data_IF_313771870255
#
_entry.id   IF_313771870255
#
_cell.length_a   1.000
_cell.length_b   1.000
_cell.length_c   1.000
_cell.angle_alpha   90.00
_cell.angle_beta   90.00
_cell.angle_gamma   90.00
#
_symmetry.space_group_name_H-M   'P 1'
#
loop_
_entity.id
_entity.type
_entity.pdbx_description
1 polymer ?
#
# COMPACT_ATOMS: atom_id res chain seq x y z
N UNK A 1 28.27 -15.26 -19.07
CA UNK A 1 26.71 -14.76 -18.35
C UNK A 1 25.76 -15.41 -19.21
N UNK A 2 25.00 -16.47 -19.12
CA UNK A 2 23.69 -16.84 -20.19
C UNK A 2 22.68 -15.83 -19.83
N UNK A 3 21.72 -15.29 -20.34
CA UNK A 3 20.71 -14.74 -20.63
C UNK A 3 19.77 -15.43 -20.43
N UNK A 4 19.37 -14.53 -19.19
CA UNK A 4 18.45 -15.78 -18.59
C UNK A 4 17.16 -15.64 -19.78
N UNK A 5 16.24 -17.15 -20.14
CA UNK A 5 15.29 -17.89 -21.02
C UNK A 5 14.33 -16.16 -21.31
N UNK A 6 14.08 -16.14 -22.23
CA UNK A 6 12.92 -14.86 -22.16
C UNK A 6 11.68 -15.52 -22.02
N UNK A 7 10.71 -14.81 -20.89
CA UNK A 7 9.94 -15.06 -20.49
C UNK A 7 8.57 -15.18 -20.95
N UNK A 8 7.74 -16.37 -21.50
CA UNK A 8 6.78 -16.32 -22.54
C UNK A 8 5.73 -15.40 -22.26
N UNK A 9 5.54 -15.02 -23.09
CA UNK A 9 3.92 -14.28 -23.20
C UNK A 9 2.94 -14.53 -21.92
N UNK A 10 2.57 -15.78 -22.03
CA UNK A 10 1.79 -16.26 -21.44
C UNK A 10 2.13 -16.76 -20.16
N UNK A 11 3.44 -16.47 -19.38
CA UNK A 11 3.91 -16.62 -18.24
C UNK A 11 4.01 -15.34 -17.64
N UNK A 12 4.11 -14.67 -18.51
CA UNK A 12 3.93 -12.85 -18.19
C UNK A 12 2.77 -12.62 -17.65
N UNK A 13 1.61 -13.15 -18.48
CA UNK A 13 0.41 -12.58 -17.94
C UNK A 13 -0.28 -13.47 -16.76
N UNK A 14 0.36 -14.75 -16.62
CA UNK A 14 -0.32 -15.96 -15.22
C UNK A 14 0.67 -14.97 -14.20
N UNK A 15 1.84 -14.58 -13.87
CA UNK A 15 2.51 -13.49 -13.35
C UNK A 15 1.84 -12.40 -12.62
N UNK A 16 1.41 -11.25 -13.73
CA UNK A 16 0.72 -10.46 -13.30
C UNK A 16 -0.67 -10.62 -12.46
N UNK A 17 -1.46 -11.82 -13.33
CA UNK A 17 -2.39 -12.28 -12.86
C UNK A 17 -2.57 -12.38 -11.13
N UNK A 18 -1.62 -13.25 -10.92
CA UNK A 18 -1.19 -13.90 -9.53
C UNK A 18 -0.82 -12.89 -8.61
N UNK A 19 -0.02 -11.86 -8.97
CA UNK A 19 0.33 -10.45 -8.33
C UNK A 19 -0.56 -9.60 -7.87
N UNK A 20 -1.43 -9.27 -8.76
CA UNK A 20 -2.37 -8.11 -8.69
C UNK A 20 -3.74 -8.65 -8.23
N UNK A 21 -4.00 -10.08 -7.88
CA UNK A 21 -5.35 -10.83 -6.92
C UNK A 21 -4.41 -11.08 -5.59
N UNK A 22 -3.21 -11.41 -5.16
CA UNK A 22 -2.97 -11.12 -4.13
C UNK A 22 -2.45 -9.74 -3.25
N UNK A 23 -2.14 -9.17 -4.47
CA UNK A 23 -2.48 -7.06 -3.72
C UNK A 23 -3.51 -6.56 -3.44
N UNK A 24 -4.04 -6.55 -4.96
CA UNK A 24 -5.77 -6.04 -4.53
C UNK A 24 -6.14 -6.63 -3.36
N UNK A 25 -6.23 -7.75 -2.88
CA UNK A 25 -6.96 -8.12 -1.89
C UNK A 25 -5.86 -8.28 -0.46
N UNK A 26 -4.65 -8.11 -0.45
CA UNK A 26 -4.14 -7.54 0.71
C UNK A 26 -4.39 -5.77 1.11
N UNK A 27 -4.57 -5.27 0.53
CA UNK A 27 -4.59 -4.19 0.53
C UNK A 27 -5.98 -3.66 1.10
N UNK A 28 -7.22 -4.27 -0.13
CA UNK A 28 -8.40 -4.04 0.44
C UNK A 28 -8.51 -5.05 2.12
N UNK A 29 -7.98 -5.76 2.50
CA UNK A 29 -8.19 -6.50 4.08
C UNK A 29 -7.75 -5.61 4.82
N UNK A 30 -6.13 -5.39 4.56
CA UNK A 30 -5.70 -4.48 6.11
C UNK A 30 -5.89 -3.07 5.54
N UNK A 31 -6.96 -2.50 4.66
CA UNK A 31 -7.40 -1.07 4.97
C UNK A 31 -8.51 -1.08 5.18
N UNK A 32 -9.59 -2.15 5.54
CA UNK A 32 -11.08 -2.40 5.63
C UNK A 32 -10.70 -2.72 7.10
N UNK A 33 -10.11 -3.12 7.53
CA UNK A 33 -10.05 -4.17 9.13
C UNK A 33 -9.16 -2.25 10.09
N UNK A 34 -8.52 -1.65 9.18
CA UNK A 34 -7.55 -0.55 9.90
C UNK A 34 -8.53 0.55 10.10
N UNK A 35 -9.34 0.44 8.72
CA UNK A 35 -10.24 1.67 8.75
C UNK A 35 -11.84 1.28 9.89
N UNK A 36 -12.14 0.46 10.01
CA UNK A 36 -13.01 -0.17 11.44
C UNK A 36 -12.45 0.21 12.43
N UNK A 37 -11.49 0.08 12.84
CA UNK A 37 -10.62 0.83 14.20
C UNK A 37 -10.68 2.64 14.45
N UNK A 38 -10.32 2.95 12.80
CA UNK A 38 -10.57 4.17 12.94
C UNK A 38 -11.43 4.69 12.76
N UNK A 39 -13.16 4.23 12.56
CA UNK A 39 -14.30 4.62 12.28
C UNK A 39 -14.65 4.25 13.91
N UNK A 40 -13.99 3.33 14.99
CA UNK A 40 -14.59 3.46 16.26
C UNK A 40 -13.94 4.13 17.06
N UNK A 41 -13.12 4.88 16.18
CA UNK A 41 -12.13 6.00 17.48
C UNK A 41 -12.79 7.58 16.73
N UNK A 42 -13.30 7.11 16.22
CA UNK A 42 -14.14 9.11 15.46
C UNK A 42 -12.79 9.68 14.90
N UNK A 43 -11.76 8.85 14.11
CA UNK A 43 -10.76 9.37 13.47
C UNK A 43 -11.46 9.68 11.88
N UNK A 44 -11.82 10.68 11.90
CA UNK A 44 -12.42 10.96 10.11
C UNK A 44 -11.85 10.67 9.00
N UNK A 45 -10.01 11.21 9.27
CA UNK A 45 -9.15 11.59 8.56
C UNK A 45 -8.27 10.29 7.84
N UNK A 46 -8.32 9.92 8.85
CA UNK A 46 -7.69 8.16 8.56
C UNK A 46 -8.70 7.14 7.99
N UNK A 47 -9.87 7.09 9.01
CA UNK A 47 -11.14 6.51 8.01
C UNK A 47 -11.35 6.90 6.31
N UNK A 48 -11.19 8.28 5.73
CA UNK A 48 -11.32 8.51 4.53
C UNK A 48 -10.40 8.14 4.28
N UNK A 49 -8.89 7.78 4.52
CA UNK A 49 -7.58 7.41 3.66
C UNK A 49 -8.11 6.20 3.75
N UNK A 50 -8.47 5.33 4.97
CA UNK A 50 -8.76 3.54 4.69
C UNK A 50 -9.73 3.89 3.39
N UNK A 51 -10.39 4.33 3.52
CA UNK A 51 -11.74 4.03 2.63
C UNK A 51 -11.08 4.11 0.72
N UNK A 52 -9.90 5.25 0.74
CA UNK A 52 -9.56 5.39 -0.31
C UNK A 52 -8.64 4.70 -0.59
N UNK A 53 -7.64 3.78 0.20
CA UNK A 53 -6.77 2.67 -0.23
C UNK A 53 -7.60 1.54 -0.49
N UNK A 54 -8.76 1.21 -0.02
CA UNK A 54 -9.78 0.08 -0.30
C UNK A 54 -10.38 0.37 -1.62
N UNK A 55 -10.68 1.64 -2.12
CA UNK A 55 -10.78 1.99 -3.32
C UNK A 55 -9.63 1.49 -4.82
N UNK A 56 -8.20 2.25 -4.03
CA UNK A 56 -7.46 1.41 -4.75
C UNK A 56 -7.06 -0.30 -5.42
N UNK A 57 -7.18 -0.76 -3.92
CA UNK A 57 -7.38 -2.34 -4.40
C UNK A 57 -8.31 -2.87 -4.69
N UNK A 58 -9.59 -1.85 -5.12
CA UNK A 58 -11.24 -2.47 -5.65
C UNK A 58 -10.47 -2.17 -7.36
N UNK A 59 -9.83 -1.27 -7.67
CA UNK A 59 -9.41 -0.72 -8.99
C UNK A 59 -8.52 -2.01 -9.60
N UNK A 60 -7.61 -2.46 -8.74
CA UNK A 60 -6.80 -2.91 -9.50
C UNK A 60 -7.52 -4.47 -9.60
N UNK A 61 -8.16 -5.11 -8.56
CA UNK A 61 -9.06 -5.95 -8.86
C UNK A 61 -10.14 -5.90 -10.03
N UNK A 62 -10.29 -4.47 -10.42
CA UNK A 62 -11.62 -4.41 -11.11
C UNK A 62 -10.31 -4.56 -12.57
N UNK A 63 -9.36 -4.50 -12.83
CA UNK A 63 -8.28 -4.17 -14.04
C UNK A 63 -8.02 -6.06 -14.33
N UNK A 64 -7.71 -6.70 -13.13
CA UNK A 64 -7.56 -8.04 -12.96
C UNK A 64 -8.60 -8.67 -13.58
N UNK A 65 -9.84 -8.75 -13.16
CA UNK A 65 -11.41 -9.44 -13.72
C UNK A 65 -10.80 -8.60 -15.17
N UNK A 66 -10.65 -7.81 -15.48
CA UNK A 66 -10.95 -7.47 -16.93
C UNK A 66 -9.85 -7.85 -17.95
N UNK A 67 -9.08 -8.48 -17.55
CA UNK A 67 -7.70 -9.33 -17.94
C UNK A 67 -8.24 -10.77 -17.93
N UNK A 68 -9.05 -11.06 -17.13
CA UNK A 68 -9.08 -12.51 -17.11
C UNK A 68 -10.03 -12.40 -18.41
N UNK A 69 -11.24 -11.78 -18.52
CA UNK A 69 -11.93 -11.45 -19.67
C UNK A 69 -11.26 -10.49 -21.36
N UNK A 70 -9.93 -10.96 -21.09
CA UNK A 70 -9.03 -10.70 -22.10
C UNK A 70 -9.24 -9.59 -22.89
N UNK A 71 -9.56 -8.40 -22.00
CA UNK A 71 -9.57 -7.33 -21.95
C UNK A 71 -8.32 -5.93 -21.53
N UNK A 72 -7.29 -5.98 -22.52
CA UNK A 72 -5.86 -5.57 -22.69
C UNK A 72 -5.80 -3.93 -21.50
N UNK A 73 -7.21 -3.18 -21.68
CA UNK A 73 -7.50 -2.06 -20.78
C UNK A 73 -7.37 -2.31 -19.11
N UNK A 74 -7.51 -3.92 -18.77
CA UNK A 74 -7.31 -4.10 -17.06
C UNK A 74 -5.89 -3.68 -16.62
N UNK A 75 -4.77 -3.62 -17.92
CA UNK A 75 -3.51 -3.19 -17.53
C UNK A 75 -3.48 -1.68 -16.93
N UNK A 76 -4.23 -0.92 -18.02
CA UNK A 76 -4.50 0.80 -17.58
C UNK A 76 -4.73 0.84 -16.05
N UNK A 77 -6.17 -0.09 -15.40
CA UNK A 77 -6.84 -0.43 -14.60
C UNK A 77 -5.57 -0.40 -13.40
N UNK A 78 -5.01 -1.21 -13.36
CA UNK A 78 -4.11 -1.76 -12.39
C UNK A 78 -2.88 -1.11 -12.45
N UNK A 79 -2.22 -0.19 -13.27
CA UNK A 79 -1.15 1.00 -13.29
C UNK A 79 -2.24 2.34 -12.41
N UNK A 80 -3.27 2.80 -12.84
CA UNK A 80 -3.89 4.11 -12.44
C UNK A 80 -4.41 3.90 -10.99
N UNK A 81 -4.43 2.32 -10.46
CA UNK A 81 -4.59 1.95 -9.16
C UNK A 81 -3.59 2.14 -8.10
N UNK A 82 -2.57 1.46 -8.62
CA UNK A 82 -1.13 1.84 -7.97
C UNK A 82 -0.66 3.44 -7.81
N UNK A 83 -0.93 4.08 -8.81
CA UNK A 83 -0.04 5.31 -8.68
C UNK A 83 -1.15 6.37 -8.09
N UNK A 84 -2.74 5.46 -8.12
CA UNK A 84 -3.44 6.56 -6.88
C UNK A 84 -3.11 5.78 -5.69
N UNK A 85 -3.03 4.70 -5.10
CA UNK A 85 -2.89 4.53 -4.30
C UNK A 85 -1.50 5.18 -3.53
N UNK A 86 -0.55 5.32 -4.34
CA UNK A 86 0.31 6.18 -4.36
C UNK A 86 0.72 7.81 -3.74
N UNK A 87 -0.28 8.05 -4.68
CA UNK A 87 -1.07 9.66 -4.52
C UNK A 87 -1.53 9.41 -3.03
N UNK A 88 -2.46 8.79 -2.80
CA UNK A 88 -3.15 8.47 -1.08
C UNK A 88 -2.15 8.79 -0.37
N UNK A 89 -1.09 7.64 -0.06
CA UNK A 89 -0.66 7.49 0.81
C UNK A 89 0.75 8.45 0.96
N UNK A 90 0.47 9.28 -0.40
CA UNK A 90 1.66 10.38 -0.38
C UNK A 90 0.88 11.31 0.37
N UNK A 91 -0.47 11.69 -0.33
CA UNK A 91 -1.15 13.02 0.66
C UNK A 91 -1.18 12.74 1.98
N UNK A 92 -1.50 11.59 2.57
CA UNK A 92 -1.82 11.34 3.92
C UNK A 92 -0.73 11.42 4.91
N UNK A 93 0.52 10.68 4.15
CA UNK A 93 1.91 11.14 5.34
C UNK A 93 2.38 12.67 5.08
N UNK A 94 2.36 13.43 3.96
CA UNK A 94 2.02 14.79 4.07
C UNK A 94 1.11 15.78 5.11
N UNK A 95 0.00 15.17 5.07
CA UNK A 95 -0.67 16.04 5.78
C UNK A 95 -0.67 15.74 7.81
N UNK A 96 0.38 14.22 7.44
CA UNK A 96 0.44 13.53 8.87
C UNK A 96 1.97 14.21 9.19
N UNK A 97 2.95 14.67 8.30
CA UNK A 97 3.41 15.75 8.47
C UNK A 97 3.47 16.95 9.13
N UNK A 98 2.91 17.34 8.40
CA UNK A 98 2.32 19.44 8.56
C UNK A 98 1.48 19.44 10.28
N UNK A 99 0.32 18.33 10.36
CA UNK A 99 -0.45 18.51 11.13
C UNK A 99 -0.17 17.40 12.38
N UNK A 100 1.01 16.80 12.51
CA UNK A 100 1.36 16.34 13.95
C UNK A 100 0.77 16.72 15.20
N UNK A 101 0.08 16.21 16.01
CA UNK A 101 -0.17 16.61 17.28
C UNK A 101 0.28 15.84 18.39
N UNK A 102 1.55 15.48 18.82
CA UNK A 102 2.10 14.52 19.63
C UNK A 102 1.34 14.72 21.10
N UNK A 103 0.43 15.71 21.49
CA UNK A 103 -0.14 15.77 22.73
C UNK A 103 -1.33 14.61 22.18
N UNK A 104 -2.02 15.07 21.30
CA UNK A 104 -3.62 14.00 20.56
C UNK A 104 -2.91 12.40 20.74
N UNK A 105 -1.52 12.48 20.09
CA UNK A 105 -0.65 10.93 20.09
C UNK A 105 -1.13 10.49 21.39
N UNK A 106 -0.31 11.14 22.25
CA UNK A 106 0.18 10.63 23.52
C UNK A 106 -1.13 10.35 24.53
N UNK A 107 -2.43 11.27 24.27
CA UNK A 107 -3.72 11.07 25.51
C UNK A 107 -4.54 9.71 24.25
N UNK A 108 -4.17 8.94 23.56
CA UNK A 108 -4.24 8.01 22.71
C UNK A 108 -3.67 6.58 23.11
N UNK A 109 -2.60 6.74 22.94
CA UNK A 109 -1.57 5.63 23.68
C UNK A 109 -2.29 4.83 25.12
N UNK A 110 -2.01 3.37 24.87
CA UNK A 110 -2.79 2.64 26.24
C UNK A 110 -2.35 3.31 27.35
N UNK A 111 -2.62 2.94 28.43
CA UNK A 111 -1.59 3.46 29.51
C UNK A 111 -0.11 2.88 30.02
N UNK A 112 -0.59 1.49 29.70
CA UNK A 112 0.30 0.69 29.90
C UNK A 112 1.89 1.35 28.95
N UNK A 113 1.72 1.92 27.52
CA UNK A 113 2.70 2.19 26.27
C UNK A 113 2.89 3.53 27.26
N UNK A 114 2.10 4.19 27.87
CA UNK A 114 2.33 5.33 28.22
C UNK A 114 3.20 5.76 29.32
N UNK A 115 3.14 4.82 30.97
CA UNK A 115 4.21 4.32 31.69
C UNK A 115 5.64 3.95 30.99
N UNK A 116 5.11 2.76 30.18
CA UNK A 116 6.38 2.40 29.64
C UNK A 116 7.71 3.56 29.06
N UNK A 117 6.89 4.32 28.50
CA UNK A 117 7.78 5.54 27.56
C UNK A 117 8.25 5.79 28.70
N UNK A 118 7.81 6.80 29.43
CA UNK A 118 8.30 7.67 30.29
C UNK A 118 9.09 6.53 31.03
N UNK A 119 8.81 5.58 31.58
CA UNK A 119 10.26 5.14 32.45
C UNK A 119 11.49 4.71 31.32
N UNK A 120 11.16 4.63 30.17
CA UNK A 120 12.36 4.33 28.93
C UNK A 120 13.37 6.36 29.00
N UNK A 121 12.82 6.43 29.21
CA UNK A 121 12.61 8.57 29.25
C UNK A 121 13.78 8.45 30.69
N UNK A 122 12.92 8.16 31.73
CA UNK A 122 13.80 8.40 33.13
C UNK A 122 15.10 7.38 33.02
N UNK A 123 15.35 6.04 32.16
CA UNK A 123 16.62 5.46 32.68
C UNK A 123 17.26 5.84 31.80
N UNK A 124 17.24 6.94 30.59
CA UNK A 124 17.86 7.05 29.62
C UNK A 124 18.34 8.83 30.46
N UNK A 125 17.84 9.13 31.09
CA UNK A 125 18.22 10.44 32.02
C UNK A 125 17.45 11.11 31.21
N UNK A 126 16.34 11.34 30.56
CA UNK A 126 15.68 12.24 30.17
C UNK A 126 14.59 13.00 30.81
N UNK A 127 14.03 14.16 30.80
CA UNK A 127 12.68 14.43 30.98
C UNK A 127 12.00 13.97 30.39
N UNK A 128 10.38 12.98 30.63
CA UNK A 128 9.30 12.90 30.01
C UNK A 128 8.48 13.85 29.63
N UNK A 129 8.42 15.08 30.65
CA UNK A 129 7.84 16.48 30.14
C UNK A 129 8.32 16.85 28.89
N UNK A 130 9.55 16.92 28.54
CA UNK A 130 10.25 18.08 27.76
C UNK A 130 10.77 17.17 26.95
N UNK A 131 11.63 16.07 26.61
CA UNK A 131 11.99 15.06 25.68
C UNK A 131 10.73 14.39 25.16
N UNK A 132 9.50 14.14 25.15
CA UNK A 132 8.80 12.91 24.62
C UNK A 132 8.07 13.72 23.79
N UNK A 133 7.41 15.05 23.61
CA UNK A 133 7.34 15.73 22.58
C UNK A 133 7.81 16.23 21.39
N UNK A 134 9.32 16.18 21.90
CA UNK A 134 10.15 15.79 20.37
C UNK A 134 10.18 14.59 20.15
N UNK A 135 10.38 13.32 20.91
CA UNK A 135 10.38 12.18 20.74
C UNK A 135 9.05 11.80 19.54
N UNK A 136 8.24 11.78 20.35
CA UNK A 136 6.91 11.58 19.27
C UNK A 136 6.64 12.28 17.74
N UNK A 137 7.14 13.31 17.70
CA UNK A 137 7.22 14.79 16.78
C UNK A 137 8.35 13.90 15.54
N UNK A 138 9.72 13.19 16.39
CA UNK A 138 10.79 12.17 15.29
C UNK A 138 10.42 10.95 14.92
N UNK A 139 9.66 10.29 15.97
CA UNK A 139 9.20 8.96 15.33
C UNK A 139 8.07 9.20 14.27
N UNK A 140 7.43 10.10 14.16
CA UNK A 140 6.26 10.55 13.44
C UNK A 140 6.39 10.82 11.99
N UNK A 141 7.65 11.83 12.21
CA UNK A 141 8.27 12.01 10.80
C UNK A 141 9.14 10.72 10.22
N UNK A 142 9.81 9.99 11.17
CA UNK A 142 10.45 8.76 10.53
C UNK A 142 9.58 8.24 9.69
N UNK A 143 8.62 7.51 10.44
CA UNK A 143 7.66 6.81 10.43
C UNK A 143 6.96 7.35 9.00
N UNK A 144 6.25 8.65 8.69
CA UNK A 144 6.23 8.99 7.16
C UNK A 144 7.25 9.06 6.33
N UNK A 145 8.09 9.74 6.52
CA UNK A 145 9.35 9.29 5.59
C UNK A 145 9.37 7.87 5.06
N UNK A 146 9.56 6.82 6.01
CA UNK A 146 9.85 5.56 5.90
C UNK A 146 8.60 5.16 4.46
N UNK A 147 7.75 5.30 5.41
CA UNK A 147 5.92 5.43 4.40
C UNK A 147 5.88 5.61 2.75
N UNK A 148 6.50 6.86 2.94
CA UNK A 148 6.61 7.81 1.61
C UNK A 148 7.58 7.16 0.70
N UNK A 149 8.72 6.72 1.18
CA UNK A 149 10.13 5.59 0.23
C UNK A 149 9.35 4.39 0.42
N UNK A 150 9.15 3.87 0.96
CA UNK A 150 8.53 2.13 0.79
C UNK A 150 7.33 2.23 -0.19
N UNK A 151 6.38 3.47 -0.03
CA UNK A 151 5.46 3.06 -1.05
C UNK A 151 5.79 3.68 -2.38
N UNK A 152 6.73 4.57 -2.68
CA UNK A 152 7.69 5.06 -4.01
C UNK A 152 7.96 3.48 -4.59
N UNK A 153 8.57 2.53 -3.82
CA UNK A 153 9.58 1.11 -4.27
C UNK A 153 8.58 0.59 -4.58
N UNK A 154 7.27 0.09 -3.76
CA UNK A 154 6.56 -0.62 -4.26
C UNK A 154 5.34 0.03 -4.73
N UNK A 155 4.54 0.78 -4.93
CA UNK A 155 3.63 1.01 -5.97
C UNK A 155 4.28 1.19 -7.16
N UNK A 156 5.18 2.20 -6.80
CA UNK A 156 5.58 2.36 -8.09
C UNK A 156 6.46 1.52 -8.90
N UNK A 157 7.16 0.54 -8.51
CA UNK A 157 7.91 -0.62 -8.84
C UNK A 157 6.67 -1.49 -9.26
N UNK A 158 5.44 -1.43 -8.63
CA UNK A 158 4.37 -2.21 -9.47
C UNK A 158 3.80 -1.85 -10.78
N UNK A 159 3.61 -0.31 -10.80
CA UNK A 159 3.24 0.30 -11.89
C UNK A 159 4.28 0.69 -13.22
N UNK A 160 5.57 0.80 -12.72
CA UNK A 160 6.19 0.21 -13.25
C UNK A 160 6.52 -1.20 -14.31
N UNK A 161 6.27 -2.10 -13.08
CA UNK A 161 6.34 -4.06 -13.90
C UNK A 161 5.14 -3.86 -14.56
N UNK A 162 3.81 -3.20 -14.33
CA UNK A 162 2.88 -3.59 -15.05
C UNK A 162 2.74 -2.96 -16.40
N UNK A 163 3.77 -1.61 -16.86
CA UNK A 163 3.46 -0.66 -18.22
C UNK A 163 4.43 -1.65 -18.73
N UNK A 164 6.04 -1.75 -18.16
CA UNK A 164 6.96 -3.04 -18.96
C UNK A 164 6.91 -4.48 -19.36
N UNK A 165 5.73 -4.90 -18.72
CA UNK A 165 4.88 -5.75 -19.34
C UNK A 165 4.08 -6.13 -20.24
N UNK A 166 3.23 -4.43 -20.87
CA UNK A 166 2.35 -4.79 -21.40
C UNK A 166 2.20 -5.27 -22.65
N UNK A 167 3.30 -4.77 -23.39
CA UNK A 167 3.46 -5.33 -24.86
C UNK A 167 3.43 -7.28 -24.67
N UNK A 168 3.88 -7.58 -23.85
CA UNK A 168 4.00 -9.27 -23.29
C UNK A 168 2.70 -9.64 -23.33
N UNK A 169 1.85 -9.01 -22.45
CA UNK A 169 0.15 -8.86 -22.27
C UNK A 169 -0.57 -8.90 -23.03
N UNK A 170 -0.55 -8.11 -23.84
CA UNK A 170 -0.96 -7.92 -24.99
C UNK A 170 -1.03 -8.77 -26.03
N UNK A 171 0.23 -9.37 -26.10
CA UNK A 171 0.50 -10.53 -27.13
C UNK A 171 -0.21 -11.87 -26.60
N UNK A 172 -0.02 -12.52 -25.27
CA UNK A 172 -1.09 -13.37 -24.67
C UNK A 172 -2.23 -13.39 -24.80
N UNK A 173 -2.90 -12.01 -24.82
CA UNK A 173 -4.40 -11.80 -24.65
C UNK A 173 -5.06 -11.76 -26.26
N UNK A 174 -4.05 -11.65 -27.37
CA UNK A 174 -4.09 -12.00 -28.67
C UNK A 174 -4.41 -13.50 -28.75
N UNK A 175 -3.65 -14.24 -28.59
CA UNK A 175 -3.34 -15.62 -28.54
C UNK A 175 -4.54 -16.53 -28.35
N UNK A 176 -4.80 -17.61 -28.81
CA UNK A 176 -6.19 -18.12 -29.06
C UNK A 176 -5.86 -19.00 -27.37
N UNK A 177 -6.78 -19.41 -26.23
CA UNK A 177 -7.05 -19.97 -24.99
C UNK A 177 -5.63 -20.98 -25.36
N UNK A 178 -5.05 -21.29 -24.44
CA UNK A 178 -4.30 -22.67 -24.27
C UNK A 178 -5.44 -23.81 -24.01
N UNK A 179 -5.27 -25.14 -24.91
CA UNK A 179 -6.00 -25.98 -24.36
C UNK A 179 -6.39 -26.32 -23.05
N UNK A 180 -7.42 -26.40 -22.43
CA UNK A 180 -7.68 -27.02 -20.99
C UNK A 180 -7.35 -28.61 -21.22
N UNK A 181 -6.06 -28.77 -19.89
CA UNK A 181 -5.60 -29.93 -19.57
C UNK A 181 -6.68 -31.33 -19.43
N UNK A 182 -6.43 -32.56 -19.99
CA UNK A 182 -7.57 -33.25 -19.55
C UNK A 182 -7.78 -33.31 -18.27
N UNK A 183 -8.65 -33.47 -17.93
CA UNK A 183 -9.52 -34.18 -16.70
C UNK A 183 -9.15 -35.53 -16.33
#
# INVERSE_FOLDING_TARGET
MSAAPPVLPDQALRRVLAIARADGWSVVLIAALGGLVTVVQGAWIETAAAGLVVLAGLGELHGHRRLLRRDAQGLGWMIAAQLFLLAVIWAYAWWRWRYFDPAGLWAELPGLVRTELDRQLLIAGLDPELDRPFLLQLVNRLTCFVLAVVSAVYQGGLAAYYALQGNRVRQALAAPPPPSPPL
#
